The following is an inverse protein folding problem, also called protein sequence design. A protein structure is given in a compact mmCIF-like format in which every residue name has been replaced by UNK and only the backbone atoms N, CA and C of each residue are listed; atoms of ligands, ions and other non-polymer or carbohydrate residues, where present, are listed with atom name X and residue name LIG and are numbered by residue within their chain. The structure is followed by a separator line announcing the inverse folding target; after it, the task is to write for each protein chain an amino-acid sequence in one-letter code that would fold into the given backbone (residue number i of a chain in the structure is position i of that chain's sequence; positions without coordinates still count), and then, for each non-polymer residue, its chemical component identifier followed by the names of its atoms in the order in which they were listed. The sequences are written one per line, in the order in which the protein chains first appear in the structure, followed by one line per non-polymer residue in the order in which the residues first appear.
data_IF_399138951347
#
_entry.id   IF_399138951347
#
_cell.length_a   1.000
_cell.length_b   1.000
_cell.length_c   1.000
_cell.angle_alpha   90.00
_cell.angle_beta   90.00
_cell.angle_gamma   90.00
#
_symmetry.space_group_name_H-M   'P 1'
#
loop_
_entity.id
_entity.type
_entity.pdbx_description
1 polymer ?
#
# COMPACT_ATOMS: atom_id res chain seq x y z
N UNK A 1 0.97 -6.83 -7.45
CA UNK A 1 0.83 -8.33 -7.60
C UNK A 1 -0.33 -8.84 -7.44
N UNK A 2 -0.88 -10.14 -7.39
CA UNK A 2 -2.40 -10.55 -7.40
C UNK A 2 -2.66 -9.92 -6.03
N UNK A 3 -4.42 -9.94 -6.03
CA UNK A 3 -4.86 -9.40 -4.99
C UNK A 3 -4.74 -10.13 -4.18
N UNK A 4 -5.22 -9.93 -2.77
CA UNK A 4 -5.08 -10.56 -1.26
C UNK A 4 -3.95 -10.41 -0.73
N UNK A 5 -3.90 -9.45 0.71
CA UNK A 5 -2.87 -9.27 1.63
C UNK A 5 -1.62 -10.25 1.28
N UNK A 6 -1.66 -11.73 1.47
CA UNK A 6 -0.84 -12.57 1.31
C UNK A 6 0.34 -12.39 0.00
N UNK A 7 -0.08 -11.75 -0.59
CA UNK A 7 0.51 -11.45 -2.08
C UNK A 7 1.36 -10.16 -1.88
N UNK A 8 1.11 -9.41 -1.45
CA UNK A 8 1.03 -7.48 -1.18
C UNK A 8 2.62 -7.87 -0.39
N UNK A 9 1.84 -8.52 0.87
CA UNK A 9 2.54 -8.32 2.43
C UNK A 9 4.14 -9.12 1.74
N UNK A 10 3.95 -10.69 1.16
CA UNK A 10 5.35 -11.12 0.55
C UNK A 10 6.33 -10.02 -0.35
N UNK A 11 5.36 -9.27 -1.23
CA UNK A 11 6.39 -8.14 -2.05
C UNK A 11 6.82 -7.12 -1.48
N UNK A 12 6.03 -6.62 -0.27
CA UNK A 12 6.47 -5.74 0.41
C UNK A 12 7.83 -5.84 1.33
N UNK A 13 7.92 -6.85 1.26
CA UNK A 13 9.19 -8.11 2.04
C UNK A 13 10.38 -7.63 1.35
N UNK A 14 11.03 -7.19 -0.01
CA UNK A 14 11.62 -7.13 -0.64
C UNK A 14 12.07 -5.90 -0.49
N UNK A 15 11.31 -4.77 0.02
CA UNK A 15 11.99 -3.65 0.50
C UNK A 15 12.50 -3.35 2.06
N UNK A 16 13.06 -2.19 2.39
CA UNK A 16 13.45 -2.27 3.88
C UNK A 16 12.41 -0.96 3.70
N UNK A 17 11.91 -0.91 3.16
CA UNK A 17 10.25 -0.14 3.90
C UNK A 17 9.36 -0.32 3.19
N UNK A 18 8.60 -1.21 3.06
CA UNK A 18 7.31 -1.58 2.44
C UNK A 18 6.07 -1.35 2.45
N UNK A 19 5.42 -0.34 1.79
CA UNK A 19 4.24 0.30 2.13
C UNK A 19 3.15 -1.17 1.64
N UNK A 20 2.29 -1.39 1.78
CA UNK A 20 1.20 -1.79 1.06
C UNK A 20 -0.41 -1.75 1.18
N UNK A 21 -1.16 -1.32 0.00
CA UNK A 21 -2.85 -1.37 0.81
C UNK A 21 -3.62 -1.49 -0.37
N UNK A 22 -4.71 -2.57 -0.63
CA UNK A 22 -5.58 -2.47 -1.19
C UNK A 22 -6.56 -1.37 -1.22
N UNK A 23 -7.18 -0.52 -2.90
CA UNK A 23 -8.26 -0.09 -2.77
C UNK A 23 -9.49 -0.26 -1.58
N UNK A 24 -9.50 -1.18 -0.83
CA UNK A 24 -10.85 -1.48 0.10
C UNK A 24 -10.66 -0.83 1.33
N UNK A 25 -9.24 -0.57 1.45
CA UNK A 25 -8.53 -0.08 2.59
C UNK A 25 -8.10 -0.81 3.74
N UNK A 26 -7.52 -1.62 3.01
CA UNK A 26 -6.70 -3.01 4.01
C UNK A 26 -5.32 -3.22 3.44
N UNK A 27 -4.65 -2.56 4.38
CA UNK A 27 -2.99 -2.29 4.23
C UNK A 27 -2.47 -2.58 5.28
N UNK A 28 -0.80 -2.61 5.58
CA UNK A 28 -0.12 -2.16 6.75
C UNK A 28 1.20 -1.61 6.00
N UNK A 29 2.40 -0.97 6.92
CA UNK A 29 3.84 -1.01 6.41
C UNK A 29 4.73 -1.84 7.12
N UNK A 30 5.56 -2.39 6.38
CA UNK A 30 6.65 -3.27 7.04
C UNK A 30 7.86 -2.62 7.11
N UNK A 31 8.63 -3.01 7.47
CA UNK A 31 10.37 -2.81 8.26
C UNK A 31 11.12 -3.89 8.07
N UNK A 32 12.16 -3.86 7.22
CA UNK A 32 13.11 -5.15 7.71
C UNK A 32 13.83 -4.48 8.60
N UNK A 33 14.61 -5.42 9.14
CA UNK A 33 14.89 -5.75 10.61
C UNK A 33 16.24 -4.78 10.24
N UNK A 34 17.23 -4.85 8.87
CA UNK A 34 17.77 -3.85 9.28
C UNK A 34 17.57 -2.36 9.01
N UNK A 35 16.80 -2.36 8.36
CA UNK A 35 16.28 -0.54 8.48
C UNK A 35 15.49 -0.17 10.15
N UNK A 36 14.99 -1.31 10.40
CA UNK A 36 14.31 -0.91 11.89
C UNK A 36 15.84 -0.49 12.75
N UNK A 37 16.70 -1.49 12.56
CA UNK A 37 18.20 -1.19 13.46
C UNK A 37 18.62 -0.39 12.81
N UNK A 38 18.98 0.29 11.84
CA UNK A 38 19.58 1.87 11.46
C UNK A 38 18.63 2.50 12.11
N UNK A 39 17.21 3.00 11.50
CA UNK A 39 16.09 3.78 11.91
C UNK A 39 16.78 4.09 13.87
N UNK A 40 16.71 2.94 15.20
CA UNK A 40 16.94 3.19 16.11
C UNK A 40 18.59 3.37 16.55
N UNK A 41 19.00 2.97 15.52
CA UNK A 41 20.62 3.64 16.09
C UNK A 41 20.94 5.50 15.88
N UNK A 42 20.17 5.36 14.74
CA UNK A 42 20.16 6.78 14.05
C UNK A 42 19.37 7.83 15.26
N UNK A 43 18.67 7.33 16.20
CA UNK A 43 17.22 8.15 16.89
C UNK A 43 18.37 8.27 18.01
N UNK A 44 19.56 7.79 18.49
CA UNK A 44 20.37 7.04 19.62
C UNK A 44 21.55 8.04 19.00
N UNK A 45 22.44 8.34 18.24
CA UNK A 45 23.29 8.45 17.80
C UNK A 45 23.51 10.17 18.25
N UNK A 46 24.95 9.74 19.33
CA UNK A 46 25.21 11.27 20.34
C UNK A 46 25.28 12.42 19.19
N UNK A 47 25.91 12.21 17.98
CA UNK A 47 26.66 13.19 16.93
C UNK A 47 25.52 13.73 16.30
N UNK A 48 24.51 12.81 15.76
CA UNK A 48 23.83 13.18 14.55
C UNK A 48 23.31 14.88 15.17
N UNK A 49 23.00 15.45 13.85
CA UNK A 49 22.23 16.86 13.74
C UNK A 49 20.64 16.72 14.43
N UNK A 50 20.52 17.30 14.96
CA UNK A 50 19.07 17.94 15.59
C UNK A 50 18.14 17.11 14.62
N UNK A 51 18.29 17.92 13.54
CA UNK A 51 17.19 17.77 12.76
C UNK A 51 17.32 16.29 12.24
N UNK A 52 18.42 15.46 11.79
CA UNK A 52 18.54 14.18 11.57
C UNK A 52 17.97 13.06 12.92
N UNK A 53 18.09 13.75 14.19
CA UNK A 53 17.67 13.16 15.48
C UNK A 53 16.35 13.20 15.74
N UNK A 54 15.94 14.23 15.05
CA UNK A 54 14.16 14.67 15.23
C UNK A 54 13.75 13.78 13.94
N UNK A 55 14.16 13.03 12.85
CA UNK A 55 13.94 12.22 11.31
C UNK A 55 13.43 11.15 11.61
N UNK A 56 14.83 10.82 12.31
CA UNK A 56 15.06 9.40 13.12
C UNK A 56 13.81 9.14 13.91
N UNK A 57 13.46 9.62 14.97
CA UNK A 57 12.63 9.53 15.97
C UNK A 57 11.22 9.36 15.61
N UNK A 58 11.19 10.13 14.28
CA UNK A 58 9.97 10.48 13.68
C UNK A 58 9.75 8.80 13.12
N UNK A 59 10.69 8.60 12.36
CA UNK A 59 10.67 7.04 11.98
C UNK A 59 10.79 5.61 13.04
N UNK A 60 11.16 6.15 14.02
CA UNK A 60 10.86 5.13 14.95
C UNK A 60 9.77 5.67 15.64
N UNK A 61 9.15 6.21 15.84
CA UNK A 61 7.81 6.37 16.18
C UNK A 61 6.75 6.07 15.38
N UNK A 62 6.84 5.82 13.73
CA UNK A 62 6.46 5.65 13.05
C UNK A 62 6.11 4.09 13.01
N UNK A 63 7.25 3.17 13.25
CA UNK A 63 7.79 1.83 13.41
C UNK A 63 7.14 0.95 14.57
N UNK A 64 7.01 2.07 15.95
CA UNK A 64 5.84 1.21 16.37
C UNK A 64 4.36 1.60 17.00
N UNK A 65 4.01 2.75 16.03
CA UNK A 65 2.56 2.67 15.50
C UNK A 65 1.89 1.61 14.54
N UNK A 66 2.92 1.60 13.90
CA UNK A 66 2.44 0.68 12.88
C UNK A 66 1.73 -0.80 13.06
N UNK A 67 1.01 -1.66 13.04
CA UNK A 67 0.92 -2.63 13.32
C UNK A 67 1.56 -3.48 11.84
N UNK A 68 2.87 -4.44 12.22
CA UNK A 68 3.44 -4.30 11.07
C UNK A 68 3.30 -6.25 10.99
N UNK A 69 1.77 -6.68 11.66
CA UNK A 69 1.61 -8.24 11.36
C UNK A 69 0.39 -8.16 10.78
N UNK A 70 -0.42 -7.28 10.62
CA UNK A 70 -1.74 -7.20 9.74
C UNK A 70 -2.72 -5.97 9.58
N UNK A 71 -3.23 -5.67 8.77
CA UNK A 71 -3.90 -4.30 8.96
C UNK A 71 -4.64 -4.19 9.60
N UNK A 72 -4.22 -2.68 10.45
CA UNK A 72 -5.23 -2.37 11.37
C UNK A 72 -5.81 -0.76 10.94
N UNK A 73 -6.87 -0.48 11.48
CA UNK A 73 -7.54 0.19 10.52
C UNK A 73 -7.85 1.47 11.51
N UNK A 74 -6.91 1.41 13.21
CA UNK A 74 -7.11 2.04 14.11
C UNK A 74 -5.20 2.76 14.28
N UNK A 75 -4.51 1.81 13.87
CA UNK A 75 -3.27 2.45 13.65
C UNK A 75 -2.99 3.19 12.24
N UNK A 76 -3.80 2.98 11.18
CA UNK A 76 -3.88 3.28 10.07
C UNK A 76 -4.27 4.83 9.90
N UNK A 77 -5.42 5.22 10.49
CA UNK A 77 -5.91 6.05 11.23
C UNK A 77 -4.92 7.01 11.54
N UNK A 78 -4.47 6.54 13.13
CA UNK A 78 -3.52 7.08 13.48
C UNK A 78 -2.48 7.85 13.24
N UNK A 79 -1.78 7.26 12.11
CA UNK A 79 -1.05 7.19 11.51
C UNK A 79 -1.04 8.46 9.93
N UNK A 80 -2.18 8.69 9.92
CA UNK A 80 -2.96 9.68 8.62
C UNK A 80 -2.96 10.83 9.33
N UNK A 81 -3.72 10.98 11.16
CA UNK A 81 -3.56 12.09 11.35
C UNK A 81 -2.27 12.29 12.09
N UNK A 82 -1.32 11.56 12.18
CA UNK A 82 0.05 12.23 12.71
C UNK A 82 0.70 12.76 11.24
N UNK A 83 0.53 11.82 9.85
CA UNK A 83 1.14 12.48 9.01
C UNK A 83 0.78 13.96 8.11
N UNK A 84 -0.92 14.05 8.59
CA UNK A 84 -1.09 15.73 8.13
C UNK A 84 -0.86 15.98 8.99
N UNK A 85 -1.21 16.11 9.81
CA UNK A 85 -0.73 17.12 11.51
C UNK A 85 0.86 17.47 11.16
N UNK A 86 2.26 16.60 10.57
CA UNK A 86 3.05 17.11 10.40
C UNK A 86 3.41 17.56 9.47
N UNK A 87 2.83 17.66 8.34
CA UNK A 87 2.91 18.31 6.92
C UNK A 87 2.26 19.70 7.20
N UNK A 88 1.11 19.82 7.97
CA UNK A 88 0.42 20.76 8.24
C UNK A 88 -0.85 20.74 6.85
N UNK A 89 -0.92 19.76 6.34
CA UNK A 89 -1.73 19.39 5.35
C UNK A 89 -3.62 19.16 5.72
N UNK A 90 -4.46 19.85 4.95
CA UNK A 90 -5.94 19.03 5.63
C UNK A 90 -6.03 18.11 4.50
N UNK A 91 -7.03 17.70 4.86
CA UNK A 91 -8.07 16.49 3.95
C UNK A 91 -8.15 16.69 2.53
N UNK A 92 -8.41 18.04 2.34
CA UNK A 92 -8.87 18.81 1.32
C UNK A 92 -7.75 18.75 0.68
N UNK A 93 -6.62 18.87 1.08
CA UNK A 93 -4.99 19.33 0.49
C UNK A 93 -4.80 18.00 -0.39
N UNK A 94 -4.61 16.95 0.96
CA UNK A 94 -4.67 15.62 0.68
C UNK A 94 -4.91 14.97 -0.64
N UNK A 95 -6.09 15.52 -0.59
CA UNK A 95 -7.48 14.20 -1.44
C UNK A 95 -6.56 15.12 -2.92
N UNK A 96 -6.68 16.79 -3.16
CA UNK A 96 -5.87 16.99 -4.38
C UNK A 96 -4.80 16.82 -4.69
N UNK A 97 -3.95 15.83 -4.27
CA UNK A 97 -2.77 15.63 -4.54
C UNK A 97 -2.56 15.08 -5.87
N UNK A 98 -3.69 13.97 -6.03
CA UNK A 98 -4.07 13.27 -7.55
C UNK A 98 -5.29 13.22 -7.90
N UNK A 99 -5.19 13.65 -8.78
CA UNK A 99 -7.63 12.97 -9.58
C UNK A 99 -7.42 11.71 -9.84
N UNK A 100 -8.45 11.07 -8.93
CA UNK A 100 -8.45 9.40 -9.53
C UNK A 100 -9.50 9.99 -11.16
N UNK A 101 -9.05 8.82 -11.99
CA UNK A 101 -9.65 8.78 -13.58
C UNK A 101 -11.31 7.90 -13.20
N UNK A 102 -12.03 8.33 -13.53
CA UNK A 102 -13.60 7.78 -13.22
C UNK A 102 -13.54 6.59 -13.44
N UNK A 103 -13.96 5.44 -12.60
CA UNK A 103 -13.72 4.27 -12.33
C UNK A 103 -14.85 3.84 -12.26
N UNK A 104 -15.45 2.44 -12.46
CA UNK A 104 -16.24 1.73 -12.18
C UNK A 104 -16.31 0.59 -11.69
N UNK A 105 -16.51 -0.40 -10.62
CA UNK A 105 -16.67 -2.03 -10.10
C UNK A 105 -18.15 -2.38 -10.14
N UNK A 106 -17.77 -3.63 -10.69
CA UNK A 106 -19.02 -4.19 -10.95
C UNK A 106 -19.02 -5.64 -10.58
N UNK A 107 -20.15 -6.35 -10.07
CA UNK A 107 -20.01 -7.72 -9.65
C UNK A 107 -21.11 -8.54 -10.95
N UNK A 108 -20.44 -9.38 -11.41
CA UNK A 108 -21.21 -9.94 -12.40
C UNK A 108 -21.71 -11.84 -12.01
N UNK A 109 -22.64 -11.77 -12.31
CA UNK A 109 -23.03 -13.27 -12.07
C UNK A 109 -23.13 -14.04 -12.87
N UNK A 110 -21.99 -15.35 -13.13
CA UNK A 110 -22.02 -16.50 -14.35
C UNK A 110 -22.38 -17.80 -13.38
N UNK A 111 -22.40 -18.58 -14.61
CA UNK A 111 -22.95 -20.02 -14.11
C UNK A 111 -21.91 -21.15 -13.62
N UNK A 112 -20.43 -20.73 -14.17
CA UNK A 112 -19.18 -20.99 -13.12
C UNK A 112 -18.21 -19.76 -13.45
N UNK A 113 -17.59 -19.90 -12.07
CA UNK A 113 -16.45 -18.65 -12.58
C UNK A 113 -15.02 -19.62 -12.37
N UNK A 114 -14.89 -20.84 -12.30
CA UNK A 114 -13.97 -21.16 -12.41
C UNK A 114 -13.44 -21.57 -14.00
N UNK A 115 -14.27 -21.23 -14.77
CA UNK A 115 -13.79 -20.89 -16.32
C UNK A 115 -12.95 -20.14 -16.64
N UNK A 116 -13.05 -19.09 -15.67
CA UNK A 116 -11.81 -17.76 -15.79
C UNK A 116 -11.03 -17.91 -15.40
N UNK A 117 -9.45 -18.39 -15.42
CA UNK A 117 -8.21 -18.29 -15.40
C UNK A 117 -7.77 -16.73 -15.87
N UNK A 118 -7.02 -16.03 -14.86
CA UNK A 118 -6.37 -14.99 -14.83
C UNK A 118 -4.35 -15.39 -15.13
N UNK A 119 -3.54 -13.93 -15.80
CA UNK A 119 -2.31 -13.90 -15.79
C UNK A 119 -1.96 -12.23 -15.18
N UNK A 120 -0.52 -12.13 -15.22
CA UNK A 120 -0.10 -10.87 -15.08
C UNK A 120 -0.78 -10.21 -14.07
N UNK A 121 -0.22 -10.53 -12.82
CA UNK A 121 -1.03 -9.77 -11.66
C UNK A 121 -2.79 -9.94 -11.73
N UNK A 122 -3.23 -10.79 -12.68
CA UNK A 122 -4.57 -10.68 -12.53
C UNK A 122 -5.39 -9.42 -13.73
N UNK A 123 -4.46 -8.81 -14.31
CA UNK A 123 -4.82 -8.25 -14.89
C UNK A 123 -5.42 -8.19 -16.69
N UNK A 124 -4.93 -9.72 -17.15
CA UNK A 124 -5.05 -10.44 -18.16
C UNK A 124 -5.82 -11.72 -18.42
N UNK A 125 -7.04 -11.75 -18.48
CA UNK A 125 -7.70 -13.40 -18.96
C UNK A 125 -7.16 -14.18 -19.54
N UNK A 126 -6.63 -15.63 -18.96
CA UNK A 126 -6.16 -16.68 -19.69
C UNK A 126 -7.39 -17.46 -20.31
N UNK A 127 -8.76 -17.91 -20.03
CA UNK A 127 -9.58 -18.45 -20.13
C UNK A 127 -10.73 -17.30 -19.89
N UNK A 128 -12.04 -17.57 -20.69
CA UNK A 128 -12.10 -18.12 -21.99
C UNK A 128 -10.79 -17.21 -23.30
N UNK A 129 -10.92 -18.17 -24.18
CA UNK A 129 -10.54 -17.77 -25.13
C UNK A 129 -10.84 -15.99 -25.92
N UNK A 130 -10.88 -15.64 -26.33
CA UNK A 130 -11.06 -14.16 -26.99
C UNK A 130 -11.72 -13.60 -25.76
N UNK A 131 -12.02 -13.69 -24.61
CA UNK A 131 -12.23 -12.57 -23.57
C UNK A 131 -11.23 -11.05 -23.49
N UNK A 132 -10.28 -11.49 -23.21
CA UNK A 132 -9.50 -10.44 -23.44
C UNK A 132 -9.15 -9.59 -24.36
N UNK A 133 -8.99 -10.62 -25.50
CA UNK A 133 -9.03 -9.74 -26.46
C UNK A 133 -10.32 -8.65 -26.90
N UNK A 134 -11.45 -9.24 -26.41
CA UNK A 134 -12.66 -8.44 -26.23
C UNK A 134 -12.91 -7.14 -25.52
N UNK A 135 -11.91 -7.66 -24.75
CA UNK A 135 -11.59 -6.38 -23.31
C UNK A 135 -10.61 -5.20 -24.02
N UNK A 136 -9.83 -5.66 -24.91
CA UNK A 136 -8.30 -5.01 -25.10
C UNK A 136 -9.05 -3.76 -26.22
N UNK A 137 -10.19 -4.65 -26.64
CA UNK A 137 -10.78 -4.14 -28.17
C UNK A 137 -11.46 -2.71 -27.55
N UNK A 138 -11.92 -2.91 -26.40
CA UNK A 138 -13.31 -1.73 -25.83
C UNK A 138 -12.82 -0.98 -25.01
N UNK A 139 -11.35 -1.36 -24.46
CA UNK A 139 -10.62 -0.06 -23.82
C UNK A 139 -10.01 0.59 -25.07
N UNK A 140 -9.50 0.70 -26.16
CA UNK A 140 -9.13 0.98 -26.66
C UNK A 140 -9.96 2.18 -27.45
N UNK A 141 -10.75 2.18 -27.47
CA UNK A 141 -12.54 3.47 -27.98
C UNK A 141 -12.24 4.05 -26.79
#
# INVERSE_FOLDING_TARGET
TKTGVKHLHHAAQEFDIGVYFEANGHGTVLFSKKAEEQIRQLSKHPNASDEKKRAAKLLESTVNLINQATGDAISDMLLIEAVLAIRGMTVREWDAIYTDLPNRQLKVKVADRRVIDTTDAERRALTPAGLQDSIDALVKE
#
